data_IF_338245242359
#
_entry.id   IF_338245242359
#
_cell.length_a   1.000
_cell.length_b   1.000
_cell.length_c   1.000
_cell.angle_alpha   90.00
_cell.angle_beta   90.00
_cell.angle_gamma   90.00
#
_symmetry.space_group_name_H-M   'P 1'
#
loop_
_entity.id
_entity.type
_entity.pdbx_description
1 polymer ?
#
# COMPACT_ATOMS: atom_id res chain seq x y z
N UNK A 1 28.64 -14.13 -10.18
CA UNK A 1 28.52 -14.11 -9.05
C UNK A 1 27.94 -12.84 -8.98
N UNK A 2 26.42 -12.48 -8.48
CA UNK A 2 25.88 -11.42 -9.07
C UNK A 2 25.28 -10.91 -7.99
N UNK A 3 26.22 -10.15 -6.41
CA UNK A 3 25.72 -9.57 -5.54
C UNK A 3 25.01 -8.14 -5.92
N UNK A 4 23.36 -8.29 -6.62
CA UNK A 4 22.57 -7.33 -6.35
C UNK A 4 22.23 -7.59 -5.02
N UNK A 5 23.08 -5.95 -4.05
CA UNK A 5 22.73 -5.90 -3.28
C UNK A 5 21.53 -4.63 -3.53
N UNK A 6 20.59 -5.14 -2.75
CA UNK A 6 19.07 -4.50 -2.60
C UNK A 6 19.33 -3.22 -2.10
N UNK A 7 19.42 -2.22 -2.38
CA UNK A 7 19.77 -0.63 -1.81
C UNK A 7 18.48 -0.70 -0.89
N UNK A 8 18.16 -1.23 0.04
CA UNK A 8 17.01 -0.29 1.11
C UNK A 8 16.91 0.47 1.12
N UNK A 9 16.48 1.49 0.72
CA UNK A 9 16.69 3.08 1.33
C UNK A 9 15.02 3.01 2.09
N UNK A 10 15.89 3.35 3.22
CA UNK A 10 14.59 3.64 4.39
C UNK A 10 13.35 4.62 4.13
N UNK A 11 12.14 4.08 3.79
CA UNK A 11 11.37 5.13 3.80
C UNK A 11 11.24 6.24 4.82
N UNK A 12 11.46 7.80 3.54
CA UNK A 12 11.06 8.91 4.59
C UNK A 12 10.01 8.78 5.50
N UNK A 13 10.47 9.50 7.00
CA UNK A 13 9.50 9.49 7.68
C UNK A 13 7.82 9.97 7.25
N UNK A 14 8.29 10.76 6.45
CA UNK A 14 6.44 10.98 5.75
C UNK A 14 6.00 9.82 4.81
N UNK A 15 6.57 9.17 4.23
CA UNK A 15 6.25 7.77 3.33
C UNK A 15 5.52 6.76 4.37
N UNK A 16 6.30 6.64 5.38
CA UNK A 16 6.01 5.76 6.79
C UNK A 16 4.96 6.18 7.07
N UNK A 17 4.32 7.64 7.49
CA UNK A 17 3.61 8.34 8.07
C UNK A 17 2.42 7.98 7.55
N UNK A 18 2.53 8.15 5.82
CA UNK A 18 1.38 8.06 4.65
C UNK A 18 0.89 6.56 4.83
N UNK A 19 1.69 5.77 4.96
CA UNK A 19 1.84 4.12 4.99
C UNK A 19 0.66 3.22 6.00
N UNK A 20 1.07 4.16 7.16
CA UNK A 20 0.03 4.14 7.91
C UNK A 20 -1.68 4.51 8.17
N UNK A 21 -1.35 5.40 7.67
CA UNK A 21 -2.46 6.45 7.25
C UNK A 21 -3.30 5.61 6.34
N UNK A 22 -2.84 5.27 5.73
CA UNK A 22 -3.43 4.57 4.57
C UNK A 22 -3.96 3.21 4.88
N UNK A 23 -2.86 2.33 5.67
CA UNK A 23 -3.47 1.48 5.86
C UNK A 23 -4.88 1.26 6.88
N UNK A 24 -4.79 2.41 7.75
CA UNK A 24 -5.91 2.71 8.75
C UNK A 24 -7.10 3.27 7.97
N UNK A 25 -7.18 3.71 7.28
CA UNK A 25 -8.18 4.39 6.57
C UNK A 25 -8.92 3.34 5.32
N UNK A 26 -8.31 2.18 4.88
CA UNK A 26 -8.47 1.03 4.12
C UNK A 26 -8.82 -0.09 5.20
N UNK A 27 -8.53 -0.25 6.12
CA UNK A 27 -8.82 -0.99 7.22
C UNK A 27 -10.65 -0.58 7.86
N UNK A 28 -10.60 0.66 7.78
CA UNK A 28 -12.09 1.55 8.41
C UNK A 28 -13.01 1.26 7.15
N UNK A 29 -12.59 1.53 5.82
CA UNK A 29 -13.01 1.52 4.72
C UNK A 29 -13.95 -0.43 4.33
N UNK A 30 -13.18 -1.11 4.61
CA UNK A 30 -13.39 -2.72 4.60
C UNK A 30 -14.24 -2.82 5.61
N UNK A 31 -13.76 -2.47 6.68
CA UNK A 31 -14.56 -3.13 7.87
C UNK A 31 -13.07 -4.51 8.37
N UNK A 32 -12.18 -4.06 8.05
CA UNK A 32 -11.20 -5.16 8.88
C UNK A 32 -10.00 -4.64 9.86
N UNK A 33 -9.65 -5.55 10.91
CA UNK A 33 -8.46 -5.15 11.28
C UNK A 33 -7.30 -4.95 10.70
N UNK A 34 -6.44 -3.82 11.52
CA UNK A 34 -5.45 -3.13 10.66
C UNK A 34 -4.27 -4.10 10.49
N UNK A 35 -4.26 -5.05 10.80
CA UNK A 35 -2.95 -6.46 10.73
C UNK A 35 -3.62 -7.33 9.33
N UNK A 36 -5.24 -7.32 9.07
CA UNK A 36 -5.70 -8.08 7.87
C UNK A 36 -5.60 -7.22 6.67
N UNK A 37 -6.01 -5.79 6.75
CA UNK A 37 -5.58 -4.69 5.70
C UNK A 37 -4.85 -4.77 5.57
N UNK A 38 -3.33 -4.37 6.24
CA UNK A 38 -1.80 -4.93 5.70
C UNK A 38 -1.35 -5.92 5.08
N UNK A 39 -1.49 -7.20 5.77
CA UNK A 39 -1.95 -8.22 4.87
C UNK A 39 -2.54 -8.71 3.59
N UNK A 40 -3.84 -7.95 3.48
CA UNK A 40 -4.44 -8.19 1.99
C UNK A 40 -3.50 -7.46 0.89
N UNK A 41 -3.00 -6.07 1.79
CA UNK A 41 -2.20 -5.12 0.59
C UNK A 41 -1.31 -5.51 0.21
N UNK A 42 -0.43 -6.45 1.48
CA UNK A 42 0.77 -6.79 0.79
C UNK A 42 0.95 -8.40 -0.18
N UNK A 43 0.20 -9.15 0.32
CA UNK A 43 0.01 -10.65 -0.63
C UNK A 43 -0.62 -10.05 -1.78
N UNK A 44 -1.54 -8.85 -1.88
CA UNK A 44 -1.96 -8.77 -3.70
C UNK A 44 -1.20 -7.36 -4.16
N UNK A 45 0.42 -7.53 -3.98
CA UNK A 45 0.87 -6.38 -4.27
C UNK A 45 0.57 -4.39 -4.31
N UNK A 46 -0.06 -4.43 -3.54
CA UNK A 46 -0.60 -3.11 -3.29
C UNK A 46 0.67 -2.09 -2.26
N UNK A 47 1.58 -2.96 -1.53
CA UNK A 47 2.51 -2.39 -0.84
C UNK A 47 3.65 -2.02 -1.81
N UNK A 48 3.99 -2.96 -2.94
CA UNK A 48 5.15 -2.87 -4.05
C UNK A 48 4.72 -1.33 -4.60
N UNK A 49 3.49 -1.72 -5.01
CA UNK A 49 2.51 -0.25 -6.11
C UNK A 49 3.17 1.07 -4.82
N UNK A 50 2.14 1.55 -3.87
CA UNK A 50 2.60 2.15 -2.73
C UNK A 50 3.58 2.96 -2.86
N UNK A 51 4.51 1.73 -2.85
CA UNK A 51 6.15 2.31 -2.52
C UNK A 51 6.96 3.10 -3.72
N UNK A 52 6.59 2.67 -4.86
CA UNK A 52 6.83 2.49 -6.34
C UNK A 52 5.97 3.88 -6.98
N UNK A 53 4.72 4.51 -6.06
CA UNK A 53 4.05 5.72 -6.95
C UNK A 53 3.60 6.65 -5.27
N UNK A 54 4.43 6.54 -4.39
CA UNK A 54 4.08 7.09 -3.51
C UNK A 54 3.92 8.88 -3.59
N UNK A 55 5.28 8.93 -4.03
CA UNK A 55 5.54 10.47 -4.95
C UNK A 55 3.80 11.25 -5.51
N UNK A 56 2.97 10.18 -6.02
CA UNK A 56 1.62 10.73 -7.04
C UNK A 56 0.45 10.44 -6.20
N UNK A 57 1.08 9.21 -4.80
CA UNK A 57 -0.72 8.80 -4.03
C UNK A 57 -0.75 9.64 -3.09
N UNK A 58 0.55 10.36 -2.53
CA UNK A 58 0.59 10.98 -1.13
C UNK A 58 -0.05 12.74 -1.35
N UNK A 59 -0.44 12.82 -2.77
CA UNK A 59 -0.89 13.80 -3.15
C UNK A 59 -2.60 14.11 -3.68
N UNK A 60 -3.02 12.95 -3.61
CA UNK A 60 -4.45 12.42 -4.14
C UNK A 60 -5.23 12.28 -2.37
N UNK A 61 -6.78 12.66 -2.92
CA UNK A 61 -7.28 12.04 -1.23
C UNK A 61 -6.78 10.68 -1.06
N UNK A 62 -7.34 10.06 0.18
CA UNK A 62 -7.10 9.26 1.07
C UNK A 62 -8.34 8.05 0.34
N UNK A 63 -9.24 8.41 -0.29
CA UNK A 63 -9.84 7.80 -0.94
C UNK A 63 -10.03 7.47 -2.45
N UNK A 64 -9.16 7.89 -3.28
CA UNK A 64 -8.62 7.74 -4.44
C UNK A 64 -7.32 6.64 -4.43
N UNK A 65 -6.76 7.06 -3.32
CA UNK A 65 -5.55 6.49 -2.90
C UNK A 65 -6.20 4.82 -2.79
N UNK A 66 -6.64 4.38 -2.26
CA UNK A 66 -7.01 3.30 -1.56
C UNK A 66 -7.99 2.63 -3.03
N UNK A 67 -8.62 3.62 -3.81
CA UNK A 67 -8.68 2.79 -4.71
C UNK A 67 -8.08 2.19 -5.68
N UNK A 68 -6.58 3.11 -6.28
CA UNK A 68 -5.67 2.84 -6.82
C UNK A 68 -5.07 1.33 -6.23
N UNK A 69 -4.90 1.71 -4.74
CA UNK A 69 -4.55 0.27 -4.42
C UNK A 69 -5.30 -0.77 -4.83
N UNK A 70 -6.62 -0.59 -4.05
CA UNK A 70 -7.39 -1.45 -4.53
C UNK A 70 -7.64 -2.25 -5.59
N UNK A 71 -7.42 -1.31 -6.93
CA UNK A 71 -7.79 -1.77 -7.82
C UNK A 71 -6.07 -3.16 -8.68
N UNK A 72 -5.22 -2.35 -8.09
CA UNK A 72 -3.92 -3.10 -8.03
C UNK A 72 -4.40 -4.31 -7.55
N UNK A 73 -4.91 -4.39 -6.06
CA UNK A 73 -5.25 -5.32 -5.50
C UNK A 73 -6.00 -6.51 -6.05
N UNK A 74 -6.89 -6.10 -6.64
CA UNK A 74 -8.10 -6.98 -7.27
C UNK A 74 -7.57 -7.61 -9.04
N UNK A 75 -6.31 -7.16 -9.67
CA UNK A 75 -5.64 -6.80 -10.27
C UNK A 75 -5.00 -8.31 -10.01
N UNK A 76 -4.63 -8.77 -8.66
CA UNK A 76 -3.33 -9.63 -8.41
C UNK A 76 -3.79 -10.44 -7.69
N UNK A 77 -5.51 -11.05 -7.84
CA UNK A 77 -6.27 -12.18 -7.42
C UNK A 77 -7.22 -11.58 -5.82
N UNK A 78 -6.74 -10.48 -5.70
CA UNK A 78 -7.65 -9.79 -4.31
C UNK A 78 -9.09 -9.82 -4.78
N UNK A 79 -10.49 -10.22 -3.78
CA UNK A 79 -11.20 -9.88 -3.70
C UNK A 79 -12.54 -9.22 -2.85
N UNK A 80 -11.82 -8.13 -1.85
CA UNK A 80 -12.28 -7.36 -1.30
C UNK A 80 -13.00 -6.40 -2.64
N UNK A 81 -14.38 -6.22 -2.01
CA UNK A 81 -15.36 -5.01 -2.96
C UNK A 81 -15.69 -3.67 -2.48
#
# INVERSE_FOLDING_TARGET
MNNQKTNLQMPDVNELNFTIALISEFSKRFNLGQKQAFNYINRFKGMQFLRNHYQSLHTQSFDDAIDDILTVCQHNGGKLK
#
